data_IF_709907981858
#
_entry.id   IF_709907981858
#
_cell.length_a   1.000
_cell.length_b   1.000
_cell.length_c   1.000
_cell.angle_alpha   90.00
_cell.angle_beta   90.00
_cell.angle_gamma   90.00
#
_symmetry.space_group_name_H-M   'P 1'
#
loop_
_entity.id
_entity.type
_entity.pdbx_description
1 polymer ?
#
# COMPACT_ATOMS: atom_id res chain seq x y z
N UNK A 1 -41.67 -30.37 5.12
CA UNK A 1 -39.99 -29.52 5.70
C UNK A 1 -38.70 -29.23 4.75
N UNK A 2 -38.47 -30.08 4.08
CA UNK A 2 -37.45 -30.16 2.82
C UNK A 2 -37.47 -28.96 1.90
N UNK A 3 -38.70 -28.37 1.23
CA UNK A 3 -38.32 -27.54 0.27
C UNK A 3 -37.73 -26.24 0.62
N UNK A 4 -38.29 -25.68 2.21
CA UNK A 4 -37.52 -24.61 2.96
C UNK A 4 -35.64 -24.77 2.56
N UNK A 5 -35.63 -25.83 3.19
CA UNK A 5 -33.70 -26.27 2.94
C UNK A 5 -33.05 -26.48 1.62
N UNK A 6 -34.03 -26.82 0.73
CA UNK A 6 -33.35 -26.99 -0.78
C UNK A 6 -32.92 -25.38 -1.26
N UNK A 7 -34.13 -24.76 -1.01
CA UNK A 7 -34.15 -23.62 -1.78
C UNK A 7 -33.32 -22.65 -0.97
N UNK A 8 -32.59 -23.09 0.01
CA UNK A 8 -31.23 -22.13 0.71
C UNK A 8 -30.44 -22.51 0.36
N UNK A 9 -30.10 -23.55 0.28
CA UNK A 9 -29.04 -24.66 -0.50
C UNK A 9 -28.85 -24.12 -1.96
N UNK A 10 -29.37 -24.18 -2.55
CA UNK A 10 -29.63 -23.69 -3.78
C UNK A 10 -29.41 -22.32 -4.14
N UNK A 11 -29.59 -21.56 -2.79
CA UNK A 11 -28.97 -19.46 -3.17
C UNK A 11 -28.03 -19.71 -2.73
N UNK A 12 -27.53 -20.23 -1.43
CA UNK A 12 -25.98 -20.29 -1.18
C UNK A 12 -25.11 -20.54 -2.03
N UNK A 13 -25.54 -21.44 -2.68
CA UNK A 13 -24.67 -22.45 -4.04
C UNK A 13 -24.39 -21.19 -5.07
N UNK A 14 -25.50 -20.40 -5.66
CA UNK A 14 -25.50 -19.67 -6.37
C UNK A 14 -24.33 -18.13 -6.34
N UNK A 15 -24.91 -18.11 -4.98
CA UNK A 15 -24.05 -16.71 -4.22
C UNK A 15 -22.88 -16.91 -4.15
N UNK A 16 -22.16 -18.16 -4.26
CA UNK A 16 -20.73 -18.73 -3.95
C UNK A 16 -20.14 -18.73 -5.31
N UNK A 17 -20.66 -19.20 -6.33
CA UNK A 17 -20.09 -19.00 -7.94
C UNK A 17 -20.28 -17.83 -8.21
N UNK A 18 -21.29 -16.95 -8.09
CA UNK A 18 -21.04 -15.42 -7.95
C UNK A 18 -19.72 -14.41 -7.72
N UNK A 19 -19.55 -15.13 -6.26
CA UNK A 19 -18.52 -14.43 -5.75
C UNK A 19 -16.75 -15.02 -6.60
N UNK A 20 -17.09 -16.37 -7.15
CA UNK A 20 -15.85 -17.09 -7.61
C UNK A 20 -16.17 -16.33 -9.24
N UNK A 21 -16.65 -15.87 -9.60
CA UNK A 21 -16.37 -15.01 -10.89
C UNK A 21 -15.80 -13.73 -10.94
N UNK A 22 -16.68 -12.88 -9.85
CA UNK A 22 -15.99 -11.67 -9.30
C UNK A 22 -14.13 -11.81 -9.36
N UNK A 23 -14.15 -12.70 -8.37
CA UNK A 23 -12.32 -12.98 -8.32
C UNK A 23 -11.70 -13.18 -9.86
N UNK A 24 -12.06 -13.64 -10.12
CA UNK A 24 -11.55 -14.04 -11.94
C UNK A 24 -11.25 -12.67 -12.65
N UNK A 25 -12.35 -12.08 -12.75
CA UNK A 25 -12.30 -10.72 -13.25
C UNK A 25 -11.18 -9.92 -12.53
N UNK A 26 -10.65 -9.64 -11.69
CA UNK A 26 -10.23 -9.17 -11.18
C UNK A 26 -8.36 -9.82 -11.37
N UNK A 27 -8.43 -10.81 -11.78
CA UNK A 27 -6.93 -11.46 -12.81
C UNK A 27 -6.25 -11.24 -13.91
N UNK A 28 -7.61 -11.18 -14.51
CA UNK A 28 -7.06 -11.03 -16.03
C UNK A 28 -6.41 -9.46 -16.28
N UNK A 29 -6.45 -8.18 -15.76
CA UNK A 29 -5.33 -7.25 -15.88
C UNK A 29 -3.98 -7.07 -15.70
N UNK A 30 -4.12 -8.52 -14.83
CA UNK A 30 -2.14 -8.35 -14.32
C UNK A 30 -1.25 -8.94 -15.58
N UNK A 31 -1.61 -9.75 -16.42
CA UNK A 31 -0.99 -10.73 -17.21
C UNK A 31 -0.30 -10.22 -18.27
N UNK A 32 -0.35 -8.40 -18.66
CA UNK A 32 0.34 -8.28 -19.96
C UNK A 32 1.84 -7.78 -19.05
N UNK A 33 2.41 -7.09 -17.99
CA UNK A 33 3.68 -6.86 -17.22
C UNK A 33 4.31 -8.06 -17.64
N UNK A 34 4.50 -9.23 -17.91
CA UNK A 34 5.01 -10.45 -18.02
C UNK A 34 6.16 -10.85 -18.87
N UNK A 35 6.47 -9.66 -20.15
CA UNK A 35 7.63 -9.58 -20.80
C UNK A 35 8.28 -8.88 -20.97
N UNK A 36 9.35 -7.83 -20.05
CA UNK A 36 10.84 -7.84 -19.97
C UNK A 36 11.61 -7.92 -19.21
N UNK A 37 11.87 -9.34 -18.53
CA UNK A 37 13.29 -9.28 -18.28
C UNK A 37 14.62 -8.94 -18.91
N UNK A 38 15.66 -8.32 -19.10
CA UNK A 38 16.96 -8.44 -19.39
C UNK A 38 17.55 -6.82 -18.76
N UNK A 39 17.81 -7.02 -17.83
CA UNK A 39 18.98 -6.55 -17.14
C UNK A 39 19.47 -6.20 -15.66
N UNK A 40 20.13 -7.33 -15.01
CA UNK A 40 20.47 -7.14 -13.95
C UNK A 40 20.98 -6.19 -13.42
N UNK A 41 20.65 -5.63 -11.57
CA UNK A 41 21.76 -5.25 -10.90
C UNK A 41 20.74 -5.78 -9.57
N UNK A 42 21.82 -6.27 -9.10
CA UNK A 42 21.59 -6.61 -7.45
C UNK A 42 21.68 -5.46 -6.55
N UNK A 43 21.10 -5.07 -5.53
CA UNK A 43 21.79 -4.19 -4.08
C UNK A 43 20.67 -4.02 -3.22
N UNK A 44 21.33 -5.09 -2.03
CA UNK A 44 20.44 -5.59 -1.30
C UNK A 44 19.97 -3.94 0.04
N UNK A 45 18.17 -4.72 -0.18
CA UNK A 45 17.34 -4.05 1.07
C UNK A 45 17.13 -5.31 1.35
N UNK A 46 17.04 -5.22 2.72
CA UNK A 46 16.44 -6.26 3.85
C UNK A 46 15.20 -6.29 3.74
N UNK A 47 14.68 -7.22 2.75
CA UNK A 47 13.18 -8.01 2.67
C UNK A 47 12.42 -7.88 3.89
N UNK A 48 11.36 -7.12 3.58
CA UNK A 48 10.04 -7.72 4.35
C UNK A 48 9.22 -8.03 3.52
N UNK A 49 8.91 -9.32 3.52
CA UNK A 49 8.47 -9.83 2.40
C UNK A 49 7.26 -9.82 2.24
N UNK A 50 6.07 -9.38 1.33
CA UNK A 50 4.55 -9.14 1.39
C UNK A 50 4.46 -8.21 -0.29
N UNK A 51 4.51 -8.63 -1.33
CA UNK A 51 3.95 -8.01 -2.45
C UNK A 51 5.14 -6.41 -2.72
N UNK A 52 5.83 -6.81 -3.80
CA UNK A 52 6.41 -5.96 -4.46
C UNK A 52 5.39 -4.71 -5.14
N UNK A 53 5.25 -3.64 -4.07
CA UNK A 53 4.03 -2.89 -4.41
C UNK A 53 4.41 -1.99 -4.76
N UNK A 54 4.74 -1.58 -6.67
CA UNK A 54 5.61 -0.23 -7.32
C UNK A 54 4.32 0.65 -6.75
N UNK A 55 5.08 1.65 -5.96
CA UNK A 55 4.43 2.62 -5.97
C UNK A 55 4.58 3.86 -7.59
N UNK A 56 3.68 4.52 -7.62
CA UNK A 56 3.67 5.49 -8.75
C UNK A 56 4.02 6.85 -8.56
N UNK A 57 4.72 7.67 -9.29
CA UNK A 57 5.37 8.51 -8.44
C UNK A 57 4.59 9.29 -8.03
N UNK A 58 3.56 9.98 -7.97
CA UNK A 58 2.20 10.44 -7.56
C UNK A 58 2.17 10.45 -5.85
N UNK A 59 2.28 8.85 -5.69
CA UNK A 59 2.17 8.12 -4.57
C UNK A 59 3.14 8.61 -3.78
N UNK A 60 4.26 9.10 -4.18
CA UNK A 60 5.39 9.05 -3.64
C UNK A 60 5.47 10.47 -3.46
N UNK A 61 6.11 11.17 -2.35
CA UNK A 61 6.80 12.16 -1.89
C UNK A 61 7.92 12.78 -1.63
N UNK A 62 8.66 13.66 -1.58
CA UNK A 62 9.95 14.08 -0.74
C UNK A 62 10.38 14.67 0.41
N UNK A 63 10.98 14.42 1.02
CA UNK A 63 11.31 14.81 2.18
C UNK A 63 11.20 16.20 2.66
N UNK A 64 11.43 17.01 1.06
CA UNK A 64 11.50 18.48 1.79
C UNK A 64 9.48 18.37 1.61
N UNK A 65 8.62 17.97 1.01
CA UNK A 65 7.17 17.83 0.63
C UNK A 65 6.42 17.67 2.25
N UNK A 66 6.72 16.46 2.57
CA UNK A 66 6.89 15.84 3.84
C UNK A 66 7.05 16.90 5.48
N UNK A 67 8.08 17.85 5.46
CA UNK A 67 8.16 18.62 6.51
C UNK A 67 7.62 19.48 6.38
N UNK A 68 7.51 19.71 5.02
CA UNK A 68 6.25 21.26 5.14
C UNK A 68 4.79 20.91 5.40
N UNK A 69 4.66 19.80 5.29
CA UNK A 69 2.86 19.02 5.60
C UNK A 69 2.66 18.59 6.44
N UNK A 70 3.72 18.28 7.30
CA UNK A 70 3.91 17.61 9.05
C UNK A 70 4.16 18.72 9.93
N UNK A 71 4.87 20.34 9.39
CA UNK A 71 5.34 20.88 10.08
C UNK A 71 6.11 20.48 10.70
N UNK A 72 7.39 19.69 10.35
CA UNK A 72 8.53 19.05 11.48
C UNK A 72 10.09 19.59 10.44
N UNK A 73 10.81 19.27 11.68
CA UNK A 73 12.18 19.36 11.23
C UNK A 73 12.73 17.91 10.43
N UNK A 74 13.14 17.74 10.03
CA UNK A 74 14.13 16.82 8.80
C UNK A 74 14.48 16.17 9.83
N UNK A 75 15.28 16.33 10.92
CA UNK A 75 15.62 15.54 11.97
C UNK A 75 14.85 14.58 12.66
N UNK A 76 13.35 15.14 12.64
CA UNK A 76 12.29 14.70 13.11
C UNK A 76 11.79 13.77 12.34
N UNK A 77 11.18 13.99 11.25
CA UNK A 77 11.23 13.26 10.42
C UNK A 77 12.46 11.78 9.99
N UNK A 78 13.80 12.57 10.43
CA UNK A 78 14.46 10.83 10.26
C UNK A 78 13.91 10.29 11.48
N UNK A 79 13.78 10.51 12.72
CA UNK A 79 13.63 9.34 14.16
C UNK A 79 11.82 8.70 13.43
N UNK A 80 10.76 9.18 12.66
CA UNK A 80 9.65 9.13 12.62
C UNK A 80 10.23 7.94 11.65
N UNK A 81 11.01 7.62 10.54
CA UNK A 81 11.49 6.98 10.24
C UNK A 81 12.46 5.85 10.63
N UNK A 82 12.84 6.25 11.72
CA UNK A 82 13.92 4.90 12.22
C UNK A 82 12.97 4.33 13.41
N UNK A 83 11.93 4.92 13.51
CA UNK A 83 10.29 4.06 14.44
C UNK A 83 9.98 3.63 13.91
N UNK A 84 9.95 3.51 12.21
CA UNK A 84 8.68 2.60 11.32
C UNK A 84 7.51 3.27 11.51
N UNK A 85 7.22 4.81 11.71
CA UNK A 85 6.10 5.28 11.83
C UNK A 85 6.20 6.17 10.08
N UNK A 86 6.97 6.17 9.35
CA UNK A 86 6.91 6.25 7.98
C UNK A 86 7.98 5.02 6.99
N UNK A 87 7.65 4.81 6.69
CA UNK A 87 8.01 4.49 4.81
C UNK A 87 8.76 4.73 4.39
N UNK A 88 9.68 4.57 3.53
CA UNK A 88 10.70 4.98 2.54
C UNK A 88 11.02 3.84 1.43
N UNK A 89 10.98 4.52 0.34
CA UNK A 89 11.58 4.06 -0.68
C UNK A 89 12.61 4.72 -1.31
N UNK A 90 13.85 4.21 -1.87
CA UNK A 90 14.86 4.67 -2.47
C UNK A 90 14.41 4.36 -3.90
N UNK A 91 14.47 5.85 -4.79
CA UNK A 91 14.22 5.64 -6.30
C UNK A 91 15.12 6.61 -6.78
N UNK A 92 15.59 6.26 -7.84
CA UNK A 92 17.18 7.22 -8.07
C UNK A 92 18.29 7.87 -7.04
N UNK A 93 18.24 7.22 -6.20
CA UNK A 93 19.19 7.20 -5.41
C UNK A 93 18.55 8.71 -4.21
N UNK A 94 17.63 8.86 -3.81
CA UNK A 94 16.91 9.33 -3.64
C UNK A 94 15.68 8.95 -2.52
N UNK A 95 15.51 9.18 -1.58
CA UNK A 95 14.87 8.87 -0.55
C UNK A 95 13.37 9.63 -1.01
N UNK A 96 12.48 9.05 -1.29
CA UNK A 96 10.70 9.19 -1.20
C UNK A 96 10.18 8.44 0.23
N UNK A 97 9.09 9.07 0.64
CA UNK A 97 8.06 8.96 1.43
C UNK A 97 6.93 8.60 0.64
N UNK A 98 5.80 7.38 1.46
CA UNK A 98 4.87 7.11 0.81
C UNK A 98 3.61 8.18 1.39
N UNK A 99 3.03 8.98 -0.06
CA UNK A 99 2.16 10.22 0.25
C UNK A 99 0.93 9.82 1.42
N UNK A 100 0.55 8.95 1.77
CA UNK A 100 -0.34 7.94 1.97
C UNK A 100 -0.43 8.26 3.86
N UNK A 101 1.13 7.44 3.79
CA UNK A 101 1.15 7.57 5.24
C UNK A 101 1.78 8.60 6.01
N UNK A 102 2.34 9.76 5.18
CA UNK A 102 2.50 11.13 5.82
C UNK A 102 1.22 11.76 5.87
N UNK A 103 0.15 11.85 5.18
CA UNK A 103 -0.93 12.12 5.20
C UNK A 103 -1.92 11.46 6.52
N UNK A 104 -1.68 10.43 6.75
CA UNK A 104 -2.07 9.94 7.83
C UNK A 104 -0.94 10.39 9.57
N UNK A 105 -0.56 10.66 8.64
CA UNK A 105 0.67 11.07 10.51
C UNK A 105 -0.13 12.37 10.67
N UNK A 106 0.05 12.99 9.45
CA UNK A 106 0.07 14.49 10.09
C UNK A 106 -1.62 14.62 10.87
N UNK A 107 -2.56 13.92 10.89
CA UNK A 107 -3.66 13.51 11.79
C UNK A 107 -3.23 12.97 13.02
N UNK A 108 -2.57 11.53 12.73
CA UNK A 108 -2.30 11.31 13.99
C UNK A 108 -0.97 12.36 15.07
N UNK A 109 0.30 12.65 14.09
CA UNK A 109 0.97 13.63 15.00
C UNK A 109 0.12 15.34 15.68
N UNK A 110 -0.76 15.32 14.93
CA UNK A 110 -1.64 16.76 15.20
C UNK A 110 -2.70 16.04 16.66
N UNK A 111 -3.43 15.25 16.53
CA UNK A 111 -4.03 15.14 17.75
C UNK A 111 -3.28 14.43 18.83
N UNK A 112 -1.85 13.79 18.70
CA UNK A 112 -1.07 13.78 20.22
C UNK A 112 -0.57 14.57 20.67
N UNK A 113 -0.04 16.12 19.67
CA UNK A 113 -0.09 17.67 20.54
C UNK A 113 -0.94 18.11 21.16
N UNK A 114 -2.16 17.80 20.96
CA UNK A 114 -3.63 18.16 21.54
C UNK A 114 -3.93 19.27 20.55
N UNK A 115 -3.91 19.61 19.59
CA UNK A 115 -3.76 20.24 18.32
C UNK A 115 -5.45 20.44 17.82
N UNK A 116 -6.07 19.49 17.90
CA UNK A 116 -7.36 19.43 17.33
C UNK A 116 -8.50 19.64 18.69
#
# INVERSE_FOLDING_TARGET
MEDRFYQLVSSVLRIEKMISTVVDEQSEDRSVALIMEDAGLQSEAKETDGEKVMYREEELMTVKEAMALLKVSRWKLTQMRKKAELSSISRDGRVRLIREEVEAARIWYSLRKGKI
#
